data_IF_691783654160
#
_entry.id   IF_691783654160
#
_cell.length_a   1.000
_cell.length_b   1.000
_cell.length_c   1.000
_cell.angle_alpha   90.00
_cell.angle_beta   90.00
_cell.angle_gamma   90.00
#
_symmetry.space_group_name_H-M   'P 1'
#
loop_
_entity.id
_entity.type
_entity.pdbx_description
1 polymer ?
#
# COMPACT_ATOMS: atom_id res chain seq x y z
N UNK A 1 -21.20 -9.11 -3.23
CA UNK A 1 -20.98 -7.26 -3.42
C UNK A 1 -20.47 -6.71 -4.68
N UNK A 2 -21.47 -6.10 -5.81
CA UNK A 2 -21.10 -5.11 -6.64
C UNK A 2 -21.03 -3.83 -6.39
N UNK A 3 -19.67 -3.80 -6.14
CA UNK A 3 -19.17 -2.19 -6.15
C UNK A 3 -18.91 -1.80 -7.45
N UNK A 4 -20.48 -0.84 -8.09
CA UNK A 4 -19.93 -0.43 -9.54
C UNK A 4 -18.81 0.18 -9.94
N UNK A 5 -18.05 0.16 -10.97
CA UNK A 5 -16.56 0.85 -11.18
C UNK A 5 -16.71 2.07 -10.87
N UNK A 6 -17.68 3.19 -11.66
CA UNK A 6 -17.38 4.56 -10.99
C UNK A 6 -16.81 4.92 -9.75
N UNK A 7 -17.97 3.79 -8.97
CA UNK A 7 -17.67 4.28 -7.27
C UNK A 7 -15.96 3.48 -6.82
N UNK A 8 -15.41 3.11 -7.16
CA UNK A 8 -14.11 2.42 -7.35
C UNK A 8 -13.39 3.45 -7.80
N UNK A 9 -13.30 3.97 -8.84
CA UNK A 9 -12.53 5.55 -9.61
C UNK A 9 -12.70 6.62 -8.66
N UNK A 10 -13.68 6.75 -8.17
CA UNK A 10 -14.35 7.33 -7.24
C UNK A 10 -13.22 7.68 -5.83
N UNK A 11 -13.57 6.47 -5.44
CA UNK A 11 -12.32 6.30 -4.04
C UNK A 11 -10.96 6.24 -4.41
N UNK A 12 -10.44 5.26 -5.79
CA UNK A 12 -9.18 5.79 -6.20
C UNK A 12 -8.82 7.37 -6.12
N UNK A 13 -9.50 8.18 -6.84
CA UNK A 13 -8.87 9.22 -7.21
C UNK A 13 -8.95 10.16 -6.03
N UNK A 14 -9.87 9.93 -4.81
CA UNK A 14 -10.29 10.01 -3.29
C UNK A 14 -8.82 10.38 -2.37
N UNK A 15 -8.29 8.93 -2.53
CA UNK A 15 -7.08 8.41 -1.64
C UNK A 15 -5.88 9.37 -2.25
N UNK A 16 -5.78 9.06 -4.11
CA UNK A 16 -5.27 10.24 -4.47
C UNK A 16 -4.93 11.34 -4.01
N UNK A 17 -5.99 12.36 -3.99
CA UNK A 17 -6.13 13.49 -3.74
C UNK A 17 -5.36 13.72 -2.03
N UNK A 18 -5.80 12.77 -1.10
CA UNK A 18 -5.39 12.94 0.06
C UNK A 18 -4.19 12.83 0.28
N UNK A 19 -3.49 11.79 -0.42
CA UNK A 19 -2.08 11.77 -0.45
C UNK A 19 -1.45 12.66 -1.09
N UNK A 20 -1.82 13.77 -1.87
CA UNK A 20 -0.92 14.81 -2.65
C UNK A 20 -1.01 14.68 -3.71
N UNK A 21 -1.91 13.54 -4.97
CA UNK A 21 -1.29 13.36 -6.40
C UNK A 21 -0.34 13.08 -6.72
N UNK A 22 0.56 12.72 -5.64
CA UNK A 22 1.85 11.62 -6.41
C UNK A 22 2.17 10.36 -6.44
N UNK A 23 0.59 9.68 -6.10
CA UNK A 23 0.72 8.12 -6.01
C UNK A 23 0.07 7.78 -7.31
N UNK A 24 1.06 6.58 -8.11
CA UNK A 24 0.48 6.15 -9.00
C UNK A 24 -0.83 4.65 -8.97
N UNK A 25 -1.56 5.04 -9.91
CA UNK A 25 -3.25 3.63 -9.83
C UNK A 25 -2.92 2.72 -9.03
N UNK A 26 -1.74 2.00 -9.27
CA UNK A 26 -0.84 0.71 -8.75
C UNK A 26 -0.75 0.91 -7.60
N UNK A 27 -0.07 1.82 -6.89
CA UNK A 27 0.45 2.10 -5.29
C UNK A 27 -0.75 2.10 -4.04
N UNK A 28 -2.23 2.93 -5.12
CA UNK A 28 -3.54 2.98 -4.62
C UNK A 28 -4.06 1.83 -4.41
N UNK A 29 -4.55 0.71 -5.61
CA UNK A 29 -4.80 -0.45 -5.88
C UNK A 29 -3.93 -1.55 -4.45
N UNK A 30 -2.79 -1.55 -4.55
CA UNK A 30 -1.79 -2.16 -3.20
C UNK A 30 -2.46 -2.21 -1.65
N UNK A 31 -2.81 -0.49 -1.80
CA UNK A 31 -3.12 0.03 -0.86
C UNK A 31 -4.77 -0.45 -0.11
N UNK A 32 -5.25 -0.39 -0.99
CA UNK A 32 -7.07 -1.26 -0.98
C UNK A 32 -6.79 -2.65 -0.97
N UNK A 33 -5.85 -3.55 -1.40
CA UNK A 33 -5.93 -4.75 -1.63
C UNK A 33 -5.28 -5.19 0.00
N UNK A 34 -4.54 -4.53 1.24
CA UNK A 34 -4.06 -4.55 1.79
C UNK A 34 -4.93 -4.14 2.83
N UNK A 35 -6.45 -3.52 2.75
CA UNK A 35 -7.28 -3.32 3.21
C UNK A 35 -8.06 -3.67 3.69
N UNK A 36 -8.36 -4.86 2.08
CA UNK A 36 -9.23 -5.66 1.97
C UNK A 36 -8.82 -7.20 2.39
N UNK A 37 -7.50 -7.44 2.27
CA UNK A 37 -6.38 -8.31 2.71
C UNK A 37 -5.50 -8.29 3.81
N UNK A 38 -6.01 -7.89 5.04
CA UNK A 38 -4.79 -7.61 5.78
C UNK A 38 -3.98 -8.94 5.80
N UNK A 39 -2.57 -9.11 6.05
CA UNK A 39 -1.28 -10.31 5.74
C UNK A 39 -1.61 -10.73 4.36
N UNK A 40 -1.81 -9.75 3.12
CA UNK A 40 -1.55 -10.27 1.88
C UNK A 40 -0.09 -10.67 1.60
N UNK A 41 0.23 -11.65 1.21
CA UNK A 41 1.49 -11.31 0.47
C UNK A 41 2.25 -10.35 -0.53
N UNK A 42 3.24 -9.91 -1.01
CA UNK A 42 3.43 -9.46 -2.29
C UNK A 42 3.82 -10.75 -3.42
N UNK A 43 3.91 -11.54 -3.29
CA UNK A 43 3.55 -12.63 -4.03
C UNK A 43 2.61 -12.68 -5.20
N UNK A 44 1.14 -12.39 -3.99
CA UNK A 44 -0.03 -12.53 -4.19
C UNK A 44 -0.33 -11.50 -4.71
N UNK A 45 -0.06 -10.30 -4.12
CA UNK A 45 -0.47 -9.20 -4.72
C UNK A 45 0.00 -9.28 -6.17
N UNK A 46 0.98 -9.28 -6.58
CA UNK A 46 1.42 -9.66 -7.57
C UNK A 46 0.91 -10.48 -8.85
N UNK A 47 0.59 -11.61 -7.96
CA UNK A 47 -0.59 -12.67 -9.43
C UNK A 47 -2.12 -11.60 -9.41
N UNK A 48 -2.58 -11.29 -8.25
CA UNK A 48 -4.28 -10.64 -8.25
C UNK A 48 -3.67 -9.19 -9.39
N UNK A 49 -2.83 -8.14 -9.36
CA UNK A 49 -2.75 -6.64 -9.55
C UNK A 49 -2.17 -7.07 -11.69
N UNK A 50 -1.73 -8.55 -11.75
CA UNK A 50 -0.83 -9.23 -13.11
C UNK A 50 0.48 -8.18 -13.13
N UNK A 51 1.19 -8.05 -11.51
CA UNK A 51 2.28 -6.88 -11.37
C UNK A 51 3.54 -7.75 -11.88
N UNK A 52 4.73 -7.33 -12.30
CA UNK A 52 6.46 -8.15 -11.64
C UNK A 52 6.15 -8.13 -10.37
N UNK A 53 6.84 -9.01 -9.53
CA UNK A 53 7.18 -8.75 -8.37
C UNK A 53 7.91 -7.85 -7.88
N UNK A 54 8.66 -7.33 -8.86
CA UNK A 54 9.97 -6.26 -8.69
C UNK A 54 8.99 -5.16 -8.23
N UNK A 55 8.04 -4.52 -9.17
CA UNK A 55 7.29 -3.41 -9.08
C UNK A 55 6.54 -3.67 -7.60
N UNK A 56 5.89 -4.67 -7.54
CA UNK A 56 5.19 -4.85 -6.30
C UNK A 56 6.19 -4.40 -5.40
N UNK A 57 7.20 -4.61 -5.32
CA UNK A 57 8.32 -4.53 -3.88
C UNK A 57 9.03 -2.77 -3.65
N UNK A 58 9.11 -2.62 -4.87
CA UNK A 58 9.17 -1.45 -5.16
C UNK A 58 7.66 -0.58 -4.54
N UNK A 59 6.69 -0.73 -5.40
CA UNK A 59 5.17 -0.02 -4.91
C UNK A 59 5.47 0.00 -3.03
N UNK A 60 5.16 -1.03 -2.60
CA UNK A 60 5.29 -1.57 -1.50
C UNK A 60 6.36 -0.97 -0.31
N UNK A 61 7.80 -0.50 -1.05
CA UNK A 61 8.71 0.29 -0.63
C UNK A 61 8.59 2.09 0.13
N UNK A 62 7.61 2.17 -1.42
CA UNK A 62 7.45 3.48 -1.73
C UNK A 62 5.75 3.92 -0.36
N UNK A 63 5.20 2.96 -0.39
CA UNK A 63 3.86 3.13 0.82
C UNK A 63 4.64 2.45 1.88
N UNK A 64 5.38 1.85 2.27
CA UNK A 64 5.81 2.04 3.85
C UNK A 64 7.03 3.08 4.15
N UNK A 65 7.72 2.88 5.49
CA UNK A 65 8.52 3.80 6.44
C UNK A 65 9.71 3.11 6.20
N UNK A 66 10.80 3.78 5.74
CA UNK A 66 12.43 3.56 5.79
C UNK A 66 13.04 4.64 5.79
N UNK A 67 14.31 4.19 7.27
CA UNK A 67 15.37 5.04 7.35
C UNK A 67 16.09 4.75 6.13
N UNK A 68 16.63 5.84 5.75
CA UNK A 68 17.79 6.23 4.34
C UNK A 68 18.59 7.01 4.99
N UNK A 69 20.08 6.89 4.98
CA UNK A 69 21.21 7.29 5.17
C UNK A 69 21.36 8.23 4.32
N UNK A 70 21.42 10.10 4.32
CA UNK A 70 21.79 10.79 3.47
C UNK A 70 22.82 10.76 3.48
N UNK A 71 23.51 11.66 2.42
CA UNK A 71 25.17 11.71 2.33
C UNK A 71 26.06 12.65 3.52
N UNK A 72 24.99 12.80 4.14
CA UNK A 72 25.90 13.51 5.32
C UNK A 72 26.45 12.79 6.44
N UNK A 73 25.33 11.56 6.59
CA UNK A 73 25.64 10.68 7.32
C UNK A 73 24.18 10.25 8.10
N UNK A 74 23.07 11.20 8.18
CA UNK A 74 21.93 11.26 9.43
C UNK A 74 20.44 10.41 8.63
N UNK A 75 20.24 9.94 9.84
CA UNK A 75 18.68 8.87 8.97
C UNK A 75 17.63 9.91 8.78
N UNK A 76 17.19 9.67 7.55
CA UNK A 76 16.10 10.29 7.06
C UNK A 76 14.67 9.05 6.75
N UNK A 77 13.38 9.58 7.79
CA UNK A 77 12.63 8.33 6.98
C UNK A 77 12.16 8.96 5.64
N UNK A 78 11.88 8.50 4.94
CA UNK A 78 11.56 8.43 3.44
C UNK A 78 9.76 7.20 3.42
N UNK A 79 9.18 7.64 2.47
CA UNK A 79 7.76 6.93 1.81
C UNK A 79 6.67 7.32 2.80
N UNK A 80 5.93 6.92 2.90
CA UNK A 80 4.72 7.47 2.97
C UNK A 80 3.85 6.87 4.58
N UNK A 81 4.48 5.67 4.85
CA UNK A 81 4.26 4.84 6.28
C UNK A 81 2.59 4.49 6.05
N UNK A 82 2.05 4.35 5.03
CA UNK A 82 0.66 3.90 5.02
C UNK A 82 0.56 2.12 5.10
N UNK A 83 1.64 1.22 4.59
CA UNK A 83 1.55 -0.03 4.76
C UNK A 83 2.90 -0.48 5.63
N UNK A 84 3.07 -1.32 6.15
CA UNK A 84 4.04 -2.35 7.01
C UNK A 84 4.35 -3.32 6.29
N UNK A 85 5.27 -3.66 5.98
CA UNK A 85 5.70 -5.07 5.44
C UNK A 85 6.71 -6.14 6.66
N UNK A 86 6.39 -7.33 6.58
CA UNK A 86 6.91 -7.98 7.49
C UNK A 86 7.32 -9.62 6.95
N UNK A 87 8.46 -9.96 7.52
CA UNK A 87 8.72 -11.18 6.51
C UNK A 87 8.00 -12.43 7.31
N UNK A 88 7.34 -13.26 6.65
CA UNK A 88 6.76 -14.68 7.31
C UNK A 88 7.52 -15.60 7.70
N UNK A 89 7.42 -15.43 9.43
CA UNK A 89 8.97 -15.83 9.92
C UNK A 89 8.42 -17.51 10.37
N UNK A 90 7.16 -17.69 10.02
CA UNK A 90 6.36 -18.88 10.73
C UNK A 90 6.32 -20.11 9.31
N UNK A 91 6.19 -19.52 8.35
CA UNK A 91 5.88 -20.94 7.21
C UNK A 91 7.39 -20.72 6.07
N UNK A 92 7.32 -19.41 5.46
CA UNK A 92 7.96 -18.95 4.42
C UNK A 92 9.24 -17.82 4.59
N UNK A 93 9.92 -17.69 4.98
CA UNK A 93 11.07 -16.55 5.26
C UNK A 93 11.48 -15.54 3.73
N UNK A 94 11.04 -16.49 2.65
CA UNK A 94 11.45 -15.38 1.76
C UNK A 94 9.67 -14.77 1.32
N UNK A 95 8.56 -14.81 1.96
CA UNK A 95 7.49 -14.20 1.51
C UNK A 95 7.17 -12.74 3.05
N UNK A 96 7.21 -11.76 2.11
CA UNK A 96 6.79 -10.63 2.69
C UNK A 96 5.42 -10.64 2.58
N UNK A 97 4.59 -10.61 3.72
CA UNK A 97 2.87 -10.10 3.68
C UNK A 97 3.20 -8.68 4.38
N UNK A 98 1.99 -7.74 4.14
CA UNK A 98 1.36 -6.54 3.90
C UNK A 98 0.77 -6.47 4.93
N UNK A 99 0.42 -5.10 5.34
CA UNK A 99 -0.70 -4.98 6.23
C UNK A 99 -0.73 -3.11 6.06
N UNK A 100 -2.02 -2.50 6.68
CA UNK A 100 -1.62 -1.43 6.39
C UNK A 100 -1.22 -0.53 8.13
N UNK A 101 -0.35 0.24 7.89
CA UNK A 101 -0.50 1.18 9.22
C UNK A 101 -1.80 1.65 9.70
N UNK A 102 -1.55 2.49 11.00
CA UNK A 102 -2.60 2.92 11.43
C UNK A 102 -3.32 4.09 10.64
N UNK A 103 -1.81 4.93 10.30
CA UNK A 103 -2.11 5.89 9.05
C UNK A 103 -2.63 5.33 7.87
N UNK A 104 -2.05 4.86 7.65
CA UNK A 104 -3.10 3.78 6.33
C UNK A 104 -4.15 3.42 6.47
N UNK A 105 -5.25 2.52 7.68
CA UNK A 105 -6.21 2.53 7.95
C UNK A 105 -6.95 3.56 7.86
N UNK A 106 -6.86 4.50 8.73
CA UNK A 106 -7.56 5.55 8.55
C UNK A 106 -7.39 6.83 8.05
N UNK A 107 -6.59 6.69 6.82
CA UNK A 107 -6.84 7.20 5.28
C UNK A 107 -7.78 6.18 4.45
N UNK A 108 -7.90 5.22 4.43
CA UNK A 108 -8.49 4.43 3.67
C UNK A 108 -10.21 4.76 4.09
N UNK A 109 -10.27 4.29 5.63
CA UNK A 109 -11.60 4.26 6.33
C UNK A 109 -11.89 6.02 5.62
N UNK A 110 -11.23 7.04 6.01
CA UNK A 110 -12.01 8.28 5.84
C UNK A 110 -12.32 8.58 4.43
N UNK A 111 -11.90 7.60 3.31
CA UNK A 111 -11.94 8.46 2.05
C UNK A 111 -13.51 7.11 1.65
N UNK A 112 -13.93 5.77 1.99
CA UNK A 112 -14.90 5.20 2.13
C UNK A 112 -16.16 5.82 2.88
N UNK A 113 -16.09 6.13 3.97
CA UNK A 113 -17.12 6.44 4.81
C UNK A 113 -17.32 8.18 4.37
N UNK A 114 -16.98 8.55 3.60
CA UNK A 114 -17.48 9.55 3.06
C UNK A 114 -17.53 9.38 0.88
N UNK A 115 -17.56 7.94 0.71
CA UNK A 115 -17.86 8.17 -0.69
C UNK A 115 -19.39 7.17 -0.92
N UNK A 116 -20.47 7.35 0.12
CA UNK A 116 -21.35 6.80 -0.12
C UNK A 116 -22.68 7.72 0.08
#
# INVERSE_FOLDING_TARGET
>A
MKVKADKLFKVLNRIRAEMGGEYTPQQLEILLLCYVRPGITQTEISQILDMPQASVSRNCLKLGKKAVKNPQGRFKVVGAGLIQTRQDEVYDSRRYACWLTEDGTALVEKVLTVSD
#
